data_IF_778136108717
#
_entry.id   IF_778136108717
#
_cell.length_a   1.000
_cell.length_b   1.000
_cell.length_c   1.000
_cell.angle_alpha   90.00
_cell.angle_beta   90.00
_cell.angle_gamma   90.00
#
_symmetry.space_group_name_H-M   'P 1'
#
loop_
_entity.id
_entity.type
_entity.pdbx_description
1 polymer ?
#
# COMPACT_ATOMS: atom_id res chain seq x y z
N UNK A 1 -17.11 12.37 0.06
CA UNK A 1 -17.79 12.56 -0.75
C UNK A 1 -17.20 11.78 -2.17
N UNK A 2 -15.98 11.08 -1.89
CA UNK A 2 -15.27 10.62 -3.30
C UNK A 2 -16.08 9.19 -3.30
N UNK A 3 -16.00 8.20 -1.91
CA UNK A 3 -17.10 6.67 -1.97
C UNK A 3 -18.41 6.95 -2.53
N UNK A 4 -19.15 8.05 -1.98
CA UNK A 4 -20.16 7.98 -2.42
C UNK A 4 -20.57 8.44 -4.18
N UNK A 5 -19.62 8.79 -4.67
CA UNK A 5 -19.29 9.22 -6.05
C UNK A 5 -19.39 7.12 -7.11
N UNK A 6 -18.10 6.75 -6.27
CA UNK A 6 -17.88 5.28 -6.81
C UNK A 6 -19.19 4.40 -6.65
N UNK A 7 -19.80 4.96 -5.42
CA UNK A 7 -21.28 3.96 -5.63
C UNK A 7 -22.12 4.53 -6.36
N UNK A 8 -22.46 5.45 -6.64
CA UNK A 8 -23.73 5.93 -7.53
C UNK A 8 -22.71 5.56 -9.02
N UNK A 9 -21.75 5.14 -8.90
CA UNK A 9 -21.24 4.58 -10.92
C UNK A 9 -21.50 3.39 -10.22
N UNK A 10 -21.21 2.40 -9.67
CA UNK A 10 -21.44 0.49 -8.98
C UNK A 10 -23.06 0.59 -9.00
N UNK A 11 -24.09 1.38 -8.62
CA UNK A 11 -25.38 0.93 -8.63
C UNK A 11 -25.95 1.50 -9.98
N UNK A 12 -25.15 2.34 -10.94
CA UNK A 12 -25.54 2.41 -12.65
C UNK A 12 -24.92 1.28 -13.35
N UNK A 13 -24.72 0.51 -12.59
CA UNK A 13 -23.87 -1.22 -13.34
C UNK A 13 -22.58 -0.73 -14.19
N UNK A 14 -21.49 0.49 -13.41
CA UNK A 14 -20.45 0.66 -13.65
C UNK A 14 -19.49 -0.65 -13.14
N UNK A 15 -18.22 -1.17 -13.76
CA UNK A 15 -17.20 -1.67 -12.65
C UNK A 15 -16.27 -0.94 -12.21
N UNK A 16 -16.43 0.13 -11.55
CA UNK A 16 -15.66 0.74 -10.88
C UNK A 16 -14.85 0.07 -9.13
N UNK A 17 -14.26 0.44 -8.72
CA UNK A 17 -13.20 0.28 -7.88
C UNK A 17 -12.18 0.82 -7.30
N UNK A 18 -11.44 0.92 -6.42
CA UNK A 18 -10.37 1.81 -5.57
C UNK A 18 -9.85 0.88 -4.69
N UNK A 19 -8.64 1.37 -4.56
CA UNK A 19 -7.65 1.25 -3.40
C UNK A 19 -7.47 1.85 -2.71
N UNK A 20 -6.55 1.32 -1.65
CA UNK A 20 -6.31 2.16 -0.52
C UNK A 20 -5.33 1.06 0.32
N UNK A 21 -3.82 1.71 0.98
CA UNK A 21 -3.25 1.66 1.59
C UNK A 21 -3.39 1.75 3.36
N UNK A 22 -2.81 1.06 4.51
CA UNK A 22 -3.53 1.68 5.79
C UNK A 22 -2.00 2.23 6.40
N UNK A 23 -1.97 3.43 5.66
CA UNK A 23 -0.88 4.60 6.72
C UNK A 23 -1.74 5.71 6.02
N UNK A 24 -1.36 6.71 6.93
CA UNK A 24 -1.83 7.82 6.86
C UNK A 24 -0.96 9.21 6.79
N UNK A 25 -0.15 9.29 5.62
CA UNK A 25 0.58 9.55 4.87
C UNK A 25 0.80 8.94 3.01
N UNK A 26 1.23 10.01 2.22
CA UNK A 26 1.67 9.31 0.88
C UNK A 26 2.91 9.93 0.98
N UNK A 27 3.35 9.01 -0.22
CA UNK A 27 5.10 9.34 -0.64
C UNK A 27 4.78 9.50 -2.20
N UNK A 28 5.44 10.39 -3.07
CA UNK A 28 6.04 10.91 -4.37
C UNK A 28 6.70 11.49 -4.48
N UNK A 29 7.66 11.56 -5.49
CA UNK A 29 8.51 12.67 -5.92
C UNK A 29 8.46 13.91 -5.46
N UNK A 30 8.94 15.03 -4.73
CA UNK A 30 9.23 16.24 -4.34
C UNK A 30 8.67 17.10 -6.08
N UNK A 31 9.35 16.34 -7.03
CA UNK A 31 8.43 17.39 -8.78
C UNK A 31 7.07 17.03 -9.07
N UNK A 32 6.56 15.94 -8.31
CA UNK A 32 5.14 15.69 -8.71
C UNK A 32 4.63 16.52 -9.28
N UNK A 33 3.02 16.87 -9.69
CA UNK A 33 2.29 17.45 -10.15
C UNK A 33 1.60 17.77 -8.62
N UNK A 34 1.68 16.82 -7.98
CA UNK A 34 0.52 16.69 -6.39
C UNK A 34 1.46 17.76 -5.72
N UNK A 35 2.43 18.45 -5.89
CA UNK A 35 3.13 20.29 -5.25
C UNK A 35 3.03 21.31 -6.17
N UNK A 36 2.17 20.90 -7.14
CA UNK A 36 2.21 22.28 -8.12
C UNK A 36 0.94 23.28 -7.00
N UNK A 37 1.12 24.53 -7.75
CA UNK A 37 0.63 25.40 -7.33
C UNK A 37 -0.87 25.31 -6.68
N UNK A 38 -1.45 25.91 -5.48
CA UNK A 38 -2.42 25.55 -4.61
C UNK A 38 -2.02 24.15 -4.24
N UNK A 39 -1.44 23.45 -3.83
CA UNK A 39 -1.12 22.52 -2.59
C UNK A 39 -1.57 22.67 -1.47
N UNK A 40 -0.59 24.18 -0.87
CA UNK A 40 -1.01 24.20 0.48
C UNK A 40 -2.27 24.56 1.00
N UNK A 41 -3.04 24.95 0.01
CA UNK A 41 -4.46 25.38 0.73
C UNK A 41 -5.19 24.31 0.16
N UNK A 42 -5.13 23.11 -0.87
CA UNK A 42 -5.83 22.03 -0.97
C UNK A 42 -5.57 21.33 0.18
N UNK A 43 -4.26 20.96 1.28
CA UNK A 43 -4.24 20.41 1.65
C UNK A 43 -4.38 20.85 3.22
N UNK A 44 -4.46 22.32 2.81
CA UNK A 44 -4.34 23.14 4.57
C UNK A 44 -3.33 23.04 5.58
N UNK A 45 -2.19 22.86 4.96
CA UNK A 45 -1.00 22.72 5.33
C UNK A 45 0.03 23.58 5.27
N UNK A 46 1.35 23.65 5.64
CA UNK A 46 2.57 24.11 5.76
C UNK A 46 3.75 23.38 4.94
N UNK A 47 4.84 23.82 4.95
CA UNK A 47 5.97 22.52 4.07
C UNK A 47 6.66 21.44 5.26
N UNK A 48 6.17 21.67 5.96
CA UNK A 48 6.33 21.66 7.82
C UNK A 48 5.94 20.04 7.49
N UNK A 49 5.13 19.50 6.56
CA UNK A 49 4.30 18.17 6.59
C UNK A 49 4.91 17.16 5.66
N UNK A 50 6.04 17.84 4.93
CA UNK A 50 6.34 16.77 3.43
C UNK A 50 8.30 16.62 4.23
N UNK A 51 8.21 15.38 4.73
CA UNK A 51 9.57 14.65 5.02
C UNK A 51 10.42 14.29 3.97
N UNK A 52 12.11 14.46 3.50
CA UNK A 52 12.21 13.99 2.43
C UNK A 52 13.10 12.45 2.89
N UNK A 53 12.47 11.46 2.10
CA UNK A 53 13.15 10.32 2.23
C UNK A 53 14.86 9.86 1.85
N UNK A 54 15.59 11.10 1.19
CA UNK A 54 16.61 10.75 0.34
C UNK A 54 17.56 12.44 0.40
N UNK A 55 18.87 11.89 0.46
CA UNK A 55 19.92 12.52 0.17
C UNK A 55 20.49 13.48 1.45
N UNK A 56 20.78 14.73 1.38
CA UNK A 56 21.67 14.91 2.91
C UNK A 56 20.22 15.86 3.67
N UNK A 57 18.91 16.23 2.96
CA UNK A 57 17.97 16.36 4.06
C UNK A 57 17.20 15.33 4.45
N UNK A 58 17.87 13.59 4.36
CA UNK A 58 16.87 12.32 4.34
C UNK A 58 16.12 12.76 6.05
N UNK A 59 15.17 12.59 6.31
CA UNK A 59 14.10 12.50 7.56
C UNK A 59 14.27 13.44 7.86
N UNK A 60 14.34 14.75 7.69
CA UNK A 60 14.04 15.99 7.58
C UNK A 60 12.55 17.05 7.13
N UNK A 61 11.88 17.27 8.16
CA UNK A 61 10.52 18.32 7.73
C UNK A 61 11.03 19.43 6.70
N UNK A 62 10.77 19.26 6.05
CA UNK A 62 10.85 20.71 4.88
C UNK A 62 10.85 21.72 5.38
N UNK A 63 11.40 23.00 5.41
CA UNK A 63 11.10 24.41 5.02
C UNK A 63 10.62 25.02 3.59
N UNK A 64 10.13 25.78 3.94
CA UNK A 64 9.72 26.78 2.47
C UNK A 64 11.18 26.51 1.06
N UNK A 65 12.57 26.79 1.77
CA UNK A 65 13.60 26.79 1.39
C UNK A 65 14.37 25.57 1.01
N UNK A 66 13.84 24.61 1.88
CA UNK A 66 14.23 23.18 1.86
C UNK A 66 13.71 22.48 0.66
N UNK A 67 12.55 22.84 0.37
CA UNK A 67 11.44 22.20 -0.27
C UNK A 67 11.46 22.87 -1.76
N UNK A 68 12.04 24.36 -1.47
CA UNK A 68 12.01 24.79 -2.83
C UNK A 68 13.39 24.53 -3.78
N UNK A 69 14.20 24.53 -2.87
CA UNK A 69 15.60 23.96 -3.65
C UNK A 69 15.60 22.63 -3.69
N UNK A 70 15.30 21.55 -2.91
CA UNK A 70 15.40 19.90 -3.35
C UNK A 70 14.56 19.95 -4.61
N UNK A 71 12.55 20.51 -4.76
CA UNK A 71 12.22 20.42 -6.05
C UNK A 71 12.97 20.73 -7.63
N UNK A 72 13.80 21.95 -7.16
CA UNK A 72 14.34 22.90 -8.31
C UNK A 72 15.59 22.10 -8.69
N UNK A 73 16.60 21.17 -7.58
CA UNK A 73 17.77 20.73 -7.97
C UNK A 73 17.70 19.05 -8.45
N UNK A 74 16.37 18.36 -7.66
CA UNK A 74 16.40 16.89 -7.65
C UNK A 74 15.35 16.96 -7.76
N UNK A 75 14.04 16.97 -8.59
CA UNK A 75 12.66 16.64 -8.71
C UNK A 75 12.28 15.06 -8.49
N UNK A 76 13.24 14.03 -8.93
CA UNK A 76 12.80 12.72 -8.68
C UNK A 76 12.94 12.61 -7.09
N UNK A 77 13.80 13.50 -6.07
CA UNK A 77 13.74 13.11 -4.60
C UNK A 77 12.05 12.19 -3.46
N UNK A 78 12.52 10.97 -3.32
CA UNK A 78 10.97 10.81 -2.45
C UNK A 78 11.18 11.66 -1.25
N UNK A 79 9.87 12.07 -1.13
CA UNK A 79 8.80 12.54 -0.21
C UNK A 79 8.21 11.44 0.66
N UNK A 80 7.48 11.74 2.08
CA UNK A 80 6.75 11.66 2.17
C UNK A 80 5.67 12.61 2.89
N UNK A 81 4.70 12.88 2.71
CA UNK A 81 3.68 13.59 3.08
C UNK A 81 2.35 13.49 4.06
N UNK A 82 2.50 13.94 5.35
CA UNK A 82 1.53 13.90 6.50
C UNK A 82 0.63 14.43 6.49
N UNK A 83 -0.39 14.29 5.42
CA UNK A 83 -1.60 15.46 5.47
C UNK A 83 -3.05 14.04 5.41
N UNK A 84 -2.73 12.56 5.41
CA UNK A 84 -3.96 11.81 5.13
C UNK A 84 -4.74 12.15 6.55
N UNK A 85 -6.01 12.01 6.90
CA UNK A 85 -6.79 11.54 8.08
C UNK A 85 -6.78 10.39 8.47
N UNK A 86 -6.41 10.01 9.65
CA UNK A 86 -7.04 8.46 10.13
C UNK A 86 -8.15 8.28 9.58
N UNK A 87 -9.24 9.06 9.81
CA UNK A 87 -10.82 8.60 9.49
C UNK A 87 -10.94 8.50 8.32
N UNK A 88 -10.33 9.38 7.46
CA UNK A 88 -10.54 8.80 6.14
C UNK A 88 -10.16 7.29 5.18
N UNK A 89 -8.86 7.15 5.91
CA UNK A 89 -8.00 5.77 5.28
C UNK A 89 -9.33 4.85 6.31
N UNK A 90 -9.58 4.82 7.37
CA UNK A 90 -10.25 3.72 8.05
C UNK A 90 -11.87 3.59 7.22
N UNK A 91 -12.31 4.94 7.03
CA UNK A 91 -13.59 4.39 6.00
C UNK A 91 -13.27 3.74 4.79
N UNK A 92 -12.13 4.60 3.92
CA UNK A 92 -11.95 3.55 2.84
C UNK A 92 -11.67 2.11 3.16
N UNK A 93 -11.06 1.71 3.78
CA UNK A 93 -10.47 0.23 4.05
C UNK A 93 -11.90 -0.40 4.40
N UNK A 94 -12.64 0.37 4.91
CA UNK A 94 -13.91 -0.23 5.47
C UNK A 94 -14.83 -0.25 4.64
N UNK A 95 -15.04 0.17 3.46
CA UNK A 95 -15.76 0.20 2.40
C UNK A 95 -16.00 -0.81 1.27
N UNK A 96 -16.90 -1.69 0.81
CA UNK A 96 -17.28 -2.58 0.17
C UNK A 96 -16.42 -2.71 -1.22
N UNK A 97 -16.11 -1.50 -1.88
CA UNK A 97 -15.77 -1.43 -2.93
C UNK A 97 -14.31 -1.33 -3.22
N UNK A 98 -13.21 -1.06 -1.79
CA UNK A 98 -12.32 -0.84 -1.63
C UNK A 98 -11.22 -2.08 -1.91
N UNK A 99 -10.33 -2.13 -2.48
CA UNK A 99 -8.86 -3.13 -2.63
C UNK A 99 -8.01 -2.31 -1.43
N UNK A 100 -7.77 -3.36 -1.06
CA UNK A 100 -6.00 -3.29 -0.69
C UNK A 100 -5.18 -2.80 -1.99
N UNK A 101 -4.40 -1.62 -1.87
CA UNK A 101 -3.09 -1.07 -2.70
C UNK A 101 -1.99 -1.11 -2.11
N UNK A 102 -1.03 -1.63 -2.47
CA UNK A 102 0.34 -0.73 -1.52
C UNK A 102 0.89 0.39 -2.16
N UNK A 103 0.86 0.78 -3.20
CA UNK A 103 1.14 1.30 -4.15
C UNK A 103 2.78 1.85 -3.77
N UNK A 104 3.30 1.10 -3.55
CA UNK A 104 4.69 0.57 -2.92
C UNK A 104 6.06 1.05 -4.18
N UNK A 105 6.32 2.34 -3.92
CA UNK A 105 7.27 2.58 -4.56
C UNK A 105 8.66 2.54 -4.05
N UNK A 106 10.34 2.01 -3.90
CA UNK A 106 11.20 2.40 -3.06
C UNK A 106 12.67 2.25 -4.21
N UNK A 107 13.33 3.42 -3.90
CA UNK A 107 15.17 3.92 -4.19
C UNK A 107 15.63 3.41 -3.38
N UNK A 108 16.41 2.40 -3.83
CA UNK A 108 17.70 1.73 -2.75
C UNK A 108 17.20 1.54 -1.81
N UNK A 109 16.53 1.41 -1.54
CA UNK A 109 15.75 0.85 0.07
C UNK A 109 15.21 2.17 1.01
N UNK A 110 14.78 3.05 0.20
CA UNK A 110 14.25 4.22 0.73
C UNK A 110 13.28 4.47 0.22
N UNK A 111 11.63 5.09 1.12
CA UNK A 111 10.40 5.13 0.45
C UNK A 111 9.23 5.31 1.73
N UNK A 112 8.59 5.12 1.12
CA UNK A 112 7.33 4.50 2.35
C UNK A 112 7.39 3.33 2.56
N UNK A 113 6.81 3.19 4.23
CA UNK A 113 6.94 1.78 4.52
C UNK A 113 5.62 0.86 3.87
N UNK A 114 4.70 1.47 3.24
CA UNK A 114 3.64 1.22 2.58
C UNK A 114 4.07 -0.41 1.77
N UNK A 115 5.53 -0.25 1.02
CA UNK A 115 5.77 -0.95 0.43
C UNK A 115 5.84 -2.43 0.99
N UNK A 116 6.76 -2.40 2.10
CA UNK A 116 6.67 -3.61 2.89
C UNK A 116 5.31 -4.16 3.94
N UNK A 117 4.98 -2.95 4.25
CA UNK A 117 4.15 -3.28 5.87
C UNK A 117 2.36 -3.40 5.36
N UNK A 118 2.37 -2.63 4.13
CA UNK A 118 0.31 -2.58 3.96
C UNK A 118 -0.28 -4.04 3.98
N UNK A 119 0.06 -5.07 3.57
CA UNK A 119 -0.70 -6.27 3.65
C UNK A 119 -0.92 -6.64 5.24
N UNK A 120 0.75 -7.06 5.77
CA UNK A 120 0.65 -7.20 7.62
C UNK A 120 -0.05 -6.53 8.32
N UNK A 121 0.20 -5.14 7.90
CA UNK A 121 -0.52 -4.40 8.34
C UNK A 121 -2.14 -3.87 8.41
N UNK A 122 -2.69 -4.62 7.43
CA UNK A 122 -4.28 -4.31 7.22
C UNK A 122 -4.42 -5.54 8.16
N UNK A 123 -3.98 -6.76 8.14
CA UNK A 123 -4.43 -8.19 9.27
C UNK A 123 -4.19 -7.32 10.82
N UNK A 124 -3.33 -6.45 11.08
CA UNK A 124 -2.50 -6.23 12.02
C UNK A 124 -3.33 -5.51 13.20
N UNK A 125 -3.50 -4.64 12.17
CA UNK A 125 -4.66 -2.93 13.00
C UNK A 125 -5.93 -3.46 12.34
N UNK A 126 -6.34 -4.18 11.29
CA UNK A 126 -7.77 -3.86 10.86
C UNK A 126 -8.84 -5.27 11.69
N UNK A 127 -7.69 -6.31 11.53
CA UNK A 127 -8.64 -7.48 11.59
C UNK A 127 -8.46 -7.87 12.89
N UNK A 128 -7.22 -7.43 13.90
CA UNK A 128 -7.27 -7.51 15.16
C UNK A 128 -8.25 -6.84 16.52
N UNK A 129 -7.99 -5.38 15.43
CA UNK A 129 -8.99 -4.17 16.21
C UNK A 129 -9.87 -4.84 15.49
N UNK A 130 -11.01 -5.61 15.16
CA UNK A 130 -12.51 -5.80 15.04
C UNK A 130 -12.95 -4.64 13.87
N UNK A 131 -11.84 -3.73 13.28
CA UNK A 131 -12.17 -2.96 12.25
C UNK A 131 -13.06 -3.76 10.81
N UNK A 132 -12.40 -4.80 10.55
CA UNK A 132 -13.34 -5.59 9.60
C UNK A 132 -12.92 -7.43 10.03
N UNK A 133 -13.52 -8.03 9.00
CA UNK A 133 -13.45 -9.65 9.44
C UNK A 133 -12.08 -10.12 8.89
N UNK A 134 -11.89 -11.01 9.48
CA UNK A 134 -10.32 -12.06 8.44
C UNK A 134 -10.75 -12.39 6.84
N UNK A 135 -12.01 -12.58 7.02
CA UNK A 135 -12.61 -12.64 5.33
C UNK A 135 -12.50 -11.92 4.85
N UNK A 136 -13.20 -10.32 5.25
CA UNK A 136 -13.09 -9.18 4.42
C UNK A 136 -11.70 -8.84 4.22
N UNK A 137 -10.66 -8.87 5.18
CA UNK A 137 -9.35 -8.41 4.84
C UNK A 137 -8.82 -9.31 3.30
N UNK A 138 -8.69 -10.97 3.51
CA UNK A 138 -8.32 -11.67 2.85
C UNK A 138 -8.42 -11.28 1.45
N UNK A 139 -10.46 -10.93 1.08
CA UNK A 139 -10.53 -10.88 0.16
C UNK A 139 -10.57 -9.35 -0.86
N UNK A 140 -9.79 -8.46 0.01
CA UNK A 140 -9.41 -7.55 -0.53
C UNK A 140 -8.04 -7.46 -0.94
N UNK A 141 -7.63 -7.99 -0.11
CA UNK A 141 -5.94 -8.69 -1.15
C UNK A 141 -6.07 -9.70 -2.32
N UNK A 142 -6.51 -10.50 -2.29
CA UNK A 142 -6.74 -11.80 -3.37
C UNK A 142 -8.42 -11.86 -4.57
N UNK A 143 -9.18 -12.12 -4.07
CA UNK A 143 -10.48 -12.77 -4.75
C UNK A 143 -10.81 -11.29 -5.28
N UNK A 144 -10.53 -10.00 -4.47
CA UNK A 144 -11.34 -8.21 -5.33
C UNK A 144 -10.51 -8.05 -6.23
N UNK A 145 -8.83 -8.05 -5.99
CA UNK A 145 -7.96 -7.34 -7.34
C UNK A 145 -7.92 -8.38 -8.55
N UNK A 146 -8.29 -9.65 -8.08
CA UNK A 146 -8.09 -11.26 -9.39
C UNK A 146 -9.24 -10.73 -10.10
N UNK A 147 -10.68 -10.73 -9.39
CA UNK A 147 -11.68 -10.04 -10.11
C UNK A 147 -11.95 -8.94 -11.12
N UNK A 148 -11.23 -8.37 -10.38
CA UNK A 148 -10.71 -6.93 -11.36
C UNK A 148 -10.50 -6.62 -12.14
N UNK A 149 -8.99 -7.52 -12.21
CA UNK A 149 -8.21 -7.85 -13.65
C UNK A 149 -8.38 -8.72 -14.41
N UNK A 150 -9.71 -9.62 -14.01
CA UNK A 150 -9.97 -11.21 -14.92
C UNK A 150 -9.48 -12.14 -14.80
N UNK A 151 -8.62 -12.27 -13.73
CA UNK A 151 -7.67 -13.20 -13.19
C UNK A 151 -8.54 -14.60 -12.55
N UNK A 152 -8.75 -15.46 -13.62
CA UNK A 152 -9.64 -16.60 -13.61
C UNK A 152 -9.21 -17.48 -12.37
N UNK A 153 -7.71 -18.28 -12.24
CA UNK A 153 -6.86 -19.01 -11.79
C UNK A 153 -6.65 -18.00 -10.55
N UNK A 154 -6.37 -17.01 -10.45
CA UNK A 154 -6.10 -16.28 -9.06
C UNK A 154 -7.05 -15.66 -8.08
N UNK A 155 -6.64 -15.79 -6.85
CA UNK A 155 -7.31 -15.36 -5.70
C UNK A 155 -8.06 -16.33 -4.84
N UNK A 156 -8.02 -17.37 -5.37
CA UNK A 156 -8.97 -18.75 -4.58
C UNK A 156 -8.28 -19.75 -4.30
N UNK A 157 -8.40 -20.41 -3.77
CA UNK A 157 -8.01 -21.73 -3.28
C UNK A 157 -8.75 -23.20 -3.77
N UNK A 158 -9.25 -22.94 -4.97
CA UNK A 158 -9.95 -23.86 -5.93
C UNK A 158 -9.35 -25.12 -6.56
N UNK A 159 -9.66 -26.15 -7.04
CA UNK A 159 -9.34 -27.09 -7.50
C UNK A 159 -9.27 -26.17 -9.30
N UNK A 160 -7.64 -26.28 -9.73
CA UNK A 160 -7.41 -25.68 -10.89
C UNK A 160 -6.78 -24.15 -11.14
N UNK A 161 -6.89 -24.06 -9.89
CA UNK A 161 -6.42 -22.78 -9.24
C UNK A 161 -4.88 -22.58 -9.25
N UNK A 162 -3.91 -21.46 -9.86
CA UNK A 162 -2.73 -21.34 -9.61
C UNK A 162 -2.18 -21.37 -7.67
N UNK A 163 -1.62 -22.18 -7.45
CA UNK A 163 -0.94 -22.64 -6.07
C UNK A 163 -0.07 -21.58 -5.42
N UNK A 164 -0.59 -20.40 -5.55
CA UNK A 164 -0.38 -19.14 -4.93
C UNK A 164 -0.64 -19.34 -3.73
N UNK A 165 -0.07 -19.59 -2.62
CA UNK A 165 -0.42 -19.47 -1.29
C UNK A 165 -0.42 -19.09 -0.07
N UNK A 166 -0.22 -18.57 0.97
CA UNK A 166 -0.01 -17.37 2.01
C UNK A 166 -0.23 -18.53 3.28
N UNK A 167 0.64 -18.74 4.37
CA UNK A 167 0.49 -19.35 5.30
C UNK A 167 0.62 -18.43 6.34
N UNK A 168 -0.66 -17.90 7.15
CA UNK A 168 0.16 -17.17 8.46
C UNK A 168 -0.94 -17.30 9.57
N UNK A 169 -0.32 -16.57 10.62
CA UNK A 169 -0.91 -16.64 11.67
C UNK A 169 -1.69 -15.43 12.45
N UNK A 170 -3.08 -15.26 12.01
CA UNK A 170 -3.89 -14.09 12.27
C UNK A 170 -3.46 -13.33 13.77
N UNK A 171 -2.86 -13.90 14.88
CA UNK A 171 -2.68 -13.32 15.99
C UNK A 171 -1.52 -12.42 16.20
N UNK A 172 -0.50 -12.86 15.06
CA UNK A 172 1.01 -12.84 15.28
C UNK A 172 1.68 -11.87 14.01
N UNK A 173 0.45 -12.32 12.86
CA UNK A 173 0.71 -11.42 11.58
C UNK A 173 0.78 -9.72 12.23
N UNK A 174 2.25 -8.98 11.74
CA UNK A 174 1.88 -7.70 11.69
C UNK A 174 3.17 -7.11 10.93
N UNK A 175 3.16 -5.81 10.53
CA UNK A 175 4.27 -4.80 9.67
C UNK A 175 5.45 -4.64 11.24
N UNK A 176 6.79 -4.15 10.08
CA UNK A 176 7.65 -3.73 11.23
C UNK A 176 8.46 -2.69 10.58
N UNK A 177 7.59 -1.96 9.73
CA UNK A 177 8.19 -0.95 8.41
C UNK A 177 7.80 0.28 9.04
N UNK A 178 8.37 0.91 9.01
CA UNK A 178 8.48 2.50 9.89
C UNK A 178 8.98 3.21 8.77
N UNK A 179 8.89 4.42 9.02
CA UNK A 179 9.20 5.72 7.75
C UNK A 179 10.73 5.93 7.50
N UNK A 180 11.75 4.97 9.03
CA UNK A 180 13.23 5.31 9.18
C UNK A 180 13.62 3.93 8.58
N UNK A 181 12.87 2.51 8.48
CA UNK A 181 13.01 1.66 8.07
C UNK A 181 12.09 0.80 7.52
N UNK A 182 11.84 1.56 5.88
CA UNK A 182 10.70 1.04 5.17
C UNK A 182 10.72 -0.50 4.46
N UNK A 183 11.69 -0.97 5.21
CA UNK A 183 12.05 -2.14 4.25
C UNK A 183 12.03 -3.57 5.20
N UNK A 184 11.60 -3.01 6.40
CA UNK A 184 12.01 -3.73 7.73
C UNK A 184 10.87 -5.28 7.35
N UNK A 185 11.22 -6.52 7.26
CA UNK A 185 10.30 -7.29 6.86
C UNK A 185 9.55 -7.42 8.54
N UNK A 186 8.12 -8.26 7.79
CA UNK A 186 7.02 -8.65 8.83
C UNK A 186 7.63 -9.48 9.71
N UNK A 187 6.28 -10.03 10.43
CA UNK A 187 6.07 -11.24 11.27
C UNK A 187 4.84 -12.06 10.92
N UNK A 188 4.39 -13.37 11.34
CA UNK A 188 4.12 -13.98 11.52
C UNK A 188 3.05 -14.95 9.96
N UNK A 189 3.99 -14.58 9.12
CA UNK A 189 3.92 -15.45 7.83
C UNK A 189 5.07 -16.23 7.90
N UNK A 190 4.70 -17.45 8.24
CA UNK A 190 4.99 -18.57 8.34
C UNK A 190 5.72 -19.29 6.48
N UNK A 191 4.72 -19.27 5.97
CA UNK A 191 5.06 -19.69 4.68
C UNK A 191 4.13 -19.00 2.99
N UNK A 192 5.21 -18.67 2.11
CA UNK A 192 4.51 -18.32 1.19
C UNK A 192 4.98 -19.01 -0.10
N UNK A 193 4.24 -19.89 -0.51
CA UNK A 193 4.50 -20.66 -2.12
C UNK A 193 4.22 -19.38 -2.98
N UNK A 194 4.42 -19.74 -4.49
CA UNK A 194 4.31 -19.54 -5.90
C UNK A 194 3.81 -20.81 -6.74
N UNK A 195 3.27 -20.89 -7.26
CA UNK A 195 2.80 -22.06 -7.85
C UNK A 195 3.34 -23.31 -7.57
N UNK A 196 3.37 -23.35 -6.12
CA UNK A 196 3.41 -24.50 -5.57
C UNK A 196 4.72 -24.63 -5.05
N UNK A 197 5.80 -23.91 -5.60
CA UNK A 197 7.43 -23.65 -5.11
C UNK A 197 7.32 -23.15 -3.71
N UNK A 198 8.65 -23.49 -2.65
CA UNK A 198 8.41 -21.88 -1.74
C UNK A 198 9.12 -21.42 -1.78
N UNK A 199 8.51 -20.18 -1.87
CA UNK A 199 9.05 -18.37 -2.31
C UNK A 199 9.51 -18.26 -0.91
N UNK A 200 8.69 -17.89 0.36
CA UNK A 200 9.24 -17.14 1.30
C UNK A 200 9.08 -18.12 2.59
N UNK A 201 9.86 -18.31 3.59
CA UNK A 201 9.69 -18.79 5.16
C UNK A 201 10.01 -17.60 6.28
N UNK A 202 9.10 -17.73 7.44
CA UNK A 202 9.40 -16.76 8.16
C UNK A 202 9.66 -15.54 7.80
N UNK A 203 8.68 -14.87 6.86
CA UNK A 203 8.81 -13.44 6.50
C UNK A 203 10.41 -12.98 5.68
N UNK A 204 11.25 -14.17 5.08
CA UNK A 204 12.55 -14.18 4.47
C UNK A 204 12.06 -14.83 3.33
N UNK A 205 12.46 -14.24 2.05
CA UNK A 205 12.63 -15.09 0.88
C UNK A 205 13.80 -15.87 0.74
N UNK A 206 12.91 -16.87 0.18
CA UNK A 206 13.88 -18.44 -0.19
C UNK A 206 14.03 -18.75 -1.25
N UNK A 207 13.63 -18.13 -2.42
CA UNK A 207 13.91 -18.48 -3.79
C UNK A 207 12.82 -16.85 -4.29
N UNK A 208 13.63 -16.27 -5.20
CA UNK A 208 13.00 -15.01 -5.67
C UNK A 208 12.84 -14.70 -6.99
N UNK A 209 12.97 -15.99 -7.61
CA UNK A 209 13.04 -16.16 -8.87
C UNK A 209 11.45 -16.68 -9.66
N UNK A 210 10.63 -17.31 -8.63
CA UNK A 210 9.41 -18.11 -9.04
C UNK A 210 8.34 -16.87 -9.68
N UNK A 211 8.53 -15.65 -9.25
CA UNK A 211 7.39 -14.68 -10.14
C UNK A 211 7.25 -14.84 -11.74
N UNK A 212 6.23 -14.56 -12.27
CA UNK A 212 6.18 -14.42 -13.55
C UNK A 212 5.11 -13.49 -14.03
N UNK A 213 5.29 -13.07 -14.87
CA UNK A 213 3.93 -11.72 -15.93
C UNK A 213 3.25 -12.35 -15.75
N UNK A 214 2.20 -11.84 -15.12
CA UNK A 214 0.47 -12.38 -15.41
C UNK A 214 0.17 -11.64 -15.97
N UNK A 215 -0.55 -12.07 -17.04
CA UNK A 215 -1.56 -11.15 -18.78
C UNK A 215 -2.88 -11.82 -18.51
N UNK A 216 -3.46 -10.89 -18.98
CA UNK A 216 -5.08 -11.32 -19.03
C UNK A 216 -4.97 -12.50 -20.76
N UNK A 217 -5.23 -13.32 -20.79
CA UNK A 217 -5.40 -13.81 -21.77
C UNK A 217 -7.03 -13.17 -22.68
#
# INVERSE_FOLDING_TARGET
AFLRMVDSYRMNGLRVSCDCYPYYAFSTAIGSTTYDEGWLERYHCGYDVVELCEGRYKGRRCTREIFEEVRRDWPECLTVCYVMQESDVDMALRHPGVMLGSDGIMNGGQGHPRAAGSFPRLLAQFVRTGKLSLYEAVRMMTAMPADKLGLSNKGSLQVGADADVVIFDPDRVRDHATFDQPTSPGEGIDYVFIGGELAARDCRVVRGDLGRSVRKL
#
